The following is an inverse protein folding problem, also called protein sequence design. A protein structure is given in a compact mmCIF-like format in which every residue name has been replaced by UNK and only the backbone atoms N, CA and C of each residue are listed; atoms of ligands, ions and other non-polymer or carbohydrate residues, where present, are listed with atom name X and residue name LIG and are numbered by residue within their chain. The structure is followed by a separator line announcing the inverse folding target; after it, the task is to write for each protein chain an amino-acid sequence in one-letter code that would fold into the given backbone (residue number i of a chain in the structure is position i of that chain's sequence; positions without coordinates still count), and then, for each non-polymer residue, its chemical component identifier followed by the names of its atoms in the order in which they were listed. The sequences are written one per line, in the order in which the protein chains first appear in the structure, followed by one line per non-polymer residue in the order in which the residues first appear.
data_IF_976082372172
#
_entry.id   IF_976082372172
#
_cell.length_a   1.000
_cell.length_b   1.000
_cell.length_c   1.000
_cell.angle_alpha   90.00
_cell.angle_beta   90.00
_cell.angle_gamma   90.00
#
_symmetry.space_group_name_H-M   'P 1'
#
loop_
_entity.id
_entity.type
_entity.pdbx_description
1 polymer ?
#
# COMPACT_ATOMS: atom_id res chain seq x y z
N UNK A 1 32.59 -8.76 -11.94
CA UNK A 1 33.34 -8.44 -10.60
C UNK A 1 32.43 -8.26 -9.40
N UNK A 2 32.56 -9.06 -8.37
CA UNK A 2 31.30 -8.76 -7.46
C UNK A 2 31.55 -7.08 -6.82
N UNK A 3 31.05 -6.04 -6.34
CA UNK A 3 31.19 -4.82 -6.02
C UNK A 3 31.50 -4.91 -4.61
N UNK A 4 32.25 -4.49 -4.11
CA UNK A 4 32.91 -4.31 -2.44
C UNK A 4 31.49 -3.90 -1.76
N UNK A 5 31.66 -4.67 -0.67
CA UNK A 5 30.47 -4.39 0.44
C UNK A 5 30.98 -3.46 0.95
N UNK A 6 29.77 -2.23 0.96
CA UNK A 6 29.52 -1.09 2.04
C UNK A 6 30.64 -1.54 3.38
N UNK A 7 31.22 -0.52 4.26
CA UNK A 7 31.97 -0.60 5.18
C UNK A 7 31.50 -1.21 6.55
N UNK A 8 30.12 -0.48 6.54
CA UNK A 8 29.19 -0.83 7.58
C UNK A 8 28.49 -2.46 7.96
N UNK A 9 28.27 -2.80 6.40
CA UNK A 9 27.85 -4.20 5.91
C UNK A 9 28.81 -5.12 6.09
N UNK A 10 29.95 -4.87 5.86
CA UNK A 10 32.11 -5.30 6.39
C UNK A 10 31.83 -5.49 7.78
N UNK A 11 31.59 -4.78 8.51
CA UNK A 11 31.16 -4.64 9.79
C UNK A 11 30.76 -5.55 10.66
N UNK A 12 29.04 -5.58 10.11
CA UNK A 12 28.51 -6.16 10.63
C UNK A 12 28.25 -7.80 10.20
N UNK A 13 29.30 -7.87 8.87
CA UNK A 13 29.32 -9.56 8.70
C UNK A 13 30.74 -9.95 9.36
N UNK A 14 31.71 -8.96 9.69
CA UNK A 14 32.44 -9.46 10.56
C UNK A 14 31.98 -10.23 12.24
N UNK A 15 31.33 -8.88 12.66
CA UNK A 15 30.36 -9.65 13.81
C UNK A 15 29.49 -10.75 13.82
N UNK A 16 29.31 -11.11 12.74
CA UNK A 16 28.22 -12.50 12.14
C UNK A 16 29.11 -13.71 12.70
N UNK A 17 30.61 -13.09 12.50
CA UNK A 17 31.55 -14.18 12.44
C UNK A 17 31.81 -14.75 13.88
N UNK A 18 31.47 -13.74 15.07
CA UNK A 18 31.53 -14.15 16.54
C UNK A 18 30.46 -14.60 17.31
N UNK A 19 29.15 -14.48 16.41
CA UNK A 19 28.01 -14.32 17.03
C UNK A 19 27.18 -15.14 15.75
N UNK A 20 27.20 -16.68 15.06
CA UNK A 20 26.65 -16.80 13.84
C UNK A 20 25.09 -17.27 13.99
N UNK A 21 24.79 -17.10 15.11
CA UNK A 21 23.35 -17.33 15.05
C UNK A 21 22.41 -16.24 15.43
N UNK A 22 23.29 -14.71 15.63
CA UNK A 22 22.72 -13.47 15.94
C UNK A 22 21.18 -13.49 14.75
N UNK A 23 20.27 -13.30 15.02
CA UNK A 23 19.56 -13.06 14.69
C UNK A 23 19.10 -11.58 14.46
N UNK A 24 19.34 -10.41 15.34
CA UNK A 24 19.55 -9.01 15.38
C UNK A 24 20.37 -8.61 14.19
N UNK A 25 21.66 -9.43 14.06
CA UNK A 25 22.88 -9.25 12.83
C UNK A 25 22.32 -8.92 11.57
N UNK A 26 21.64 -10.40 11.42
CA UNK A 26 21.23 -11.06 10.59
C UNK A 26 19.85 -9.96 10.22
N UNK A 27 18.94 -9.80 10.41
CA UNK A 27 18.45 -8.48 10.18
C UNK A 27 18.70 -7.26 10.04
N UNK A 28 19.75 -6.59 10.73
CA UNK A 28 20.42 -5.66 10.21
C UNK A 28 20.96 -6.00 8.73
N UNK A 29 22.24 -7.30 8.25
CA UNK A 29 22.33 -7.39 7.21
C UNK A 29 21.24 -7.19 6.28
N UNK A 30 20.16 -8.00 6.47
CA UNK A 30 19.32 -8.42 5.22
C UNK A 30 18.72 -6.56 5.00
N UNK A 31 18.58 -5.70 5.68
CA UNK A 31 18.21 -4.60 5.39
C UNK A 31 19.32 -3.45 5.02
N UNK A 32 20.31 -3.63 5.43
CA UNK A 32 21.70 -3.38 4.92
C UNK A 32 22.05 -3.56 3.30
N UNK A 33 21.83 -5.06 2.84
CA UNK A 33 21.84 -5.34 1.70
C UNK A 33 21.05 -4.96 0.36
N UNK A 34 19.25 -4.64 1.37
CA UNK A 34 18.49 -4.50 0.39
C UNK A 34 18.06 -3.16 0.23
N UNK A 35 18.91 -2.45 0.68
CA UNK A 35 19.07 -0.47 0.76
C UNK A 35 19.47 -0.52 -0.47
N UNK A 36 20.71 -1.63 -0.90
CA UNK A 36 21.70 -0.80 -2.06
C UNK A 36 21.14 -1.70 -3.17
N UNK A 37 20.25 -1.24 -4.28
CA UNK A 37 19.90 -1.95 -5.06
C UNK A 37 20.96 -2.79 -6.22
N UNK A 38 22.01 -2.40 -6.69
CA UNK A 38 23.27 -3.27 -6.61
C UNK A 38 24.00 -4.34 -5.97
N UNK A 39 23.63 -4.58 -4.48
CA UNK A 39 23.95 -5.39 -3.64
C UNK A 39 22.49 -6.33 -3.62
N UNK A 40 21.25 -6.70 -4.40
CA UNK A 40 20.35 -7.35 -4.61
C UNK A 40 20.67 -8.73 -4.73
N UNK A 41 21.60 -8.85 -5.84
CA UNK A 41 22.24 -10.09 -6.47
C UNK A 41 23.48 -10.45 -5.68
N UNK A 42 24.00 -9.77 -4.81
CA UNK A 42 25.18 -10.60 -4.02
C UNK A 42 24.94 -11.70 -3.49
N UNK A 43 26.16 -12.82 -3.30
CA UNK A 43 25.85 -14.29 -2.89
C UNK A 43 25.56 -14.33 -1.44
N UNK A 44 26.05 -13.57 -0.78
CA UNK A 44 26.14 -13.01 1.00
C UNK A 44 24.71 -12.76 1.28
N UNK A 45 24.12 -11.70 0.44
CA UNK A 45 22.66 -11.66 0.93
C UNK A 45 21.69 -12.58 0.35
N UNK A 46 22.16 -13.67 -0.41
CA UNK A 46 21.28 -14.60 -0.87
C UNK A 46 21.31 -16.04 0.87
N UNK A 47 22.68 -16.36 1.14
CA UNK A 47 22.70 -17.10 2.14
C UNK A 47 22.08 -16.41 3.36
N UNK A 48 22.14 -14.86 3.84
CA UNK A 48 21.24 -14.50 4.79
C UNK A 48 19.91 -14.68 5.13
N UNK A 49 19.46 -14.59 3.45
CA UNK A 49 18.02 -15.05 3.19
C UNK A 49 17.39 -16.56 3.25
N UNK A 50 18.20 -17.39 3.34
CA UNK A 50 18.23 -18.85 3.10
C UNK A 50 18.66 -19.01 4.30
N UNK A 51 19.57 -18.92 4.99
CA UNK A 51 19.23 -19.05 6.76
C UNK A 51 18.08 -18.45 7.33
N UNK A 52 17.82 -17.25 7.03
CA UNK A 52 16.26 -16.65 7.86
C UNK A 52 15.12 -16.99 7.36
N UNK A 53 14.56 -17.36 6.19
CA UNK A 53 13.54 -17.98 5.68
C UNK A 53 13.82 -19.85 6.58
N UNK A 54 14.81 -20.34 6.45
CA UNK A 54 15.39 -21.71 7.19
C UNK A 54 15.10 -21.96 8.64
N UNK A 55 14.87 -20.87 9.38
CA UNK A 55 15.44 -20.70 10.66
C UNK A 55 13.97 -20.24 11.28
N UNK A 56 13.18 -19.46 10.48
CA UNK A 56 12.31 -18.22 10.82
C UNK A 56 10.97 -18.02 9.95
N UNK A 57 10.87 -19.31 9.05
CA UNK A 57 9.70 -19.06 7.91
C UNK A 57 8.31 -18.53 8.14
N UNK A 58 7.90 -18.54 9.74
CA UNK A 58 7.17 -17.56 9.86
C UNK A 58 6.92 -16.08 10.67
N UNK A 59 8.61 -15.64 10.53
CA UNK A 59 8.52 -14.19 10.91
C UNK A 59 7.86 -13.55 10.10
N UNK A 60 7.48 -12.25 10.51
CA UNK A 60 7.42 -10.92 9.37
C UNK A 60 8.37 -10.47 7.99
N UNK A 61 9.48 -10.54 8.61
CA UNK A 61 10.40 -10.26 7.40
C UNK A 61 10.76 -11.43 6.22
N UNK A 62 9.84 -12.28 6.60
CA UNK A 62 9.62 -13.71 5.32
C UNK A 62 8.61 -13.21 4.53
N UNK A 63 8.10 -12.07 4.50
CA UNK A 63 6.58 -11.21 3.62
C UNK A 63 7.06 -10.21 3.33
N UNK A 64 8.38 -9.80 3.37
CA UNK A 64 8.57 -8.36 3.07
C UNK A 64 9.47 -8.48 2.03
N UNK A 65 9.49 -7.22 1.35
CA UNK A 65 10.44 -7.03 0.25
C UNK A 65 12.06 -7.58 0.33
N UNK A 66 12.54 -7.57 1.42
CA UNK A 66 13.82 -7.90 1.60
C UNK A 66 14.45 -9.05 1.57
N UNK A 67 13.45 -10.14 1.39
CA UNK A 67 14.11 -11.47 1.25
C UNK A 67 13.51 -11.71 -0.20
N UNK A 68 13.13 -10.94 -0.95
CA UNK A 68 13.10 -10.82 -2.42
C UNK A 68 14.05 -11.15 -3.34
N UNK A 69 14.13 -11.88 -4.43
CA UNK A 69 15.15 -11.88 -5.52
C UNK A 69 14.23 -11.61 -6.93
N UNK A 70 14.74 -10.62 -7.22
CA UNK A 70 14.78 -10.72 -8.79
C UNK A 70 15.38 -11.89 -9.45
N UNK A 71 14.26 -12.71 -10.34
CA UNK A 71 14.90 -13.48 -11.21
C UNK A 71 16.18 -12.93 -12.15
N UNK A 72 15.91 -11.57 -12.83
CA UNK A 72 16.59 -10.82 -13.61
C UNK A 72 17.86 -10.50 -13.31
N UNK A 73 18.21 -10.30 -11.55
CA UNK A 73 19.28 -10.04 -11.03
C UNK A 73 19.96 -11.31 -10.31
N UNK A 74 19.47 -11.63 -10.18
CA UNK A 74 19.87 -13.63 -9.85
C UNK A 74 19.15 -14.07 -10.40
N UNK A 75 19.21 -15.49 -11.22
CA UNK A 75 18.20 -16.24 -11.47
C UNK A 75 18.70 -17.41 -10.49
N UNK A 76 20.04 -18.12 -10.55
CA UNK A 76 21.04 -18.81 -9.37
C UNK A 76 19.86 -18.68 -8.14
N UNK A 77 20.45 -17.33 -7.95
CA UNK A 77 19.82 -16.80 -6.11
C UNK A 77 17.89 -17.15 -6.34
N UNK A 78 17.28 -16.67 -6.79
CA UNK A 78 16.11 -17.03 -7.18
C UNK A 78 15.53 -18.52 -6.89
N UNK A 79 15.90 -19.12 -7.89
CA UNK A 79 16.13 -20.90 -7.97
C UNK A 79 16.29 -21.87 -6.38
N UNK A 80 17.90 -20.87 -6.06
CA UNK A 80 17.74 -21.35 -4.67
C UNK A 80 16.71 -21.23 -3.19
N UNK A 81 16.41 -20.23 -3.47
CA UNK A 81 15.34 -19.42 -2.40
C UNK A 81 14.20 -20.23 -2.92
N UNK A 82 14.50 -20.31 -4.14
CA UNK A 82 12.34 -20.79 -4.41
C UNK A 82 12.56 -22.48 -4.19
N UNK A 83 13.86 -23.21 -4.35
CA UNK A 83 13.62 -24.78 -3.62
C UNK A 83 13.79 -24.79 -2.34
N UNK A 84 13.60 -23.31 -1.39
CA UNK A 84 13.94 -24.03 -0.09
C UNK A 84 12.42 -23.74 0.15
N UNK A 85 12.24 -22.71 0.15
CA UNK A 85 10.45 -22.82 0.21
C UNK A 85 9.76 -23.64 -0.88
N UNK A 86 10.13 -24.15 -1.24
CA UNK A 86 8.79 -25.99 -1.82
C UNK A 86 8.88 -26.62 -0.58
N UNK A 87 10.48 -26.51 -0.02
CA UNK A 87 10.71 -27.74 0.98
C UNK A 87 9.94 -27.72 2.20
N UNK A 88 9.97 -26.15 2.34
CA UNK A 88 9.36 -25.68 4.11
C UNK A 88 7.64 -25.44 3.57
N UNK A 89 7.40 -25.30 2.66
CA UNK A 89 5.71 -25.65 2.20
C UNK A 89 5.35 -27.33 2.50
N UNK A 90 6.55 -28.06 2.07
CA UNK A 90 5.66 -29.57 2.04
C UNK A 90 6.58 -30.28 3.46
N UNK A 91 7.19 -29.99 3.92
CA UNK A 91 7.43 -29.74 5.69
C UNK A 91 6.06 -29.32 6.30
N UNK A 92 5.36 -28.02 5.75
CA UNK A 92 4.39 -27.30 7.10
C UNK A 92 3.33 -27.01 6.22
N UNK A 93 2.56 -28.09 5.58
CA UNK A 93 1.76 -27.71 4.47
C UNK A 93 0.14 -26.88 4.99
N UNK A 94 -0.14 -26.99 6.41
CA UNK A 94 -1.25 -26.33 6.92
C UNK A 94 -0.41 -25.03 7.71
N UNK A 95 0.86 -24.62 7.51
CA UNK A 95 1.38 -23.70 8.25
C UNK A 95 0.68 -22.21 7.35
N UNK A 96 -0.19 -21.04 7.93
CA UNK A 96 -0.24 -20.14 7.64
C UNK A 96 0.52 -19.45 7.05
N UNK A 97 1.11 -19.03 7.57
CA UNK A 97 2.62 -17.95 8.11
C UNK A 97 3.72 -18.09 6.90
N UNK A 98 4.03 -19.48 7.11
CA UNK A 98 4.57 -20.36 6.09
C UNK A 98 4.70 -19.77 4.57
N UNK A 99 3.02 -20.71 4.62
CA UNK A 99 2.01 -20.33 3.15
C UNK A 99 2.45 -18.70 2.61
N UNK A 100 2.30 -17.80 3.78
CA UNK A 100 1.84 -16.30 3.33
C UNK A 100 3.23 -16.08 2.92
N UNK A 101 4.30 -16.49 3.61
CA UNK A 101 6.25 -16.42 3.26
C UNK A 101 5.98 -16.54 2.08
N UNK A 102 5.95 -17.67 1.80
CA UNK A 102 6.07 -18.56 0.07
C UNK A 102 5.35 -18.12 -1.20
N UNK A 103 4.44 -17.25 -0.45
CA UNK A 103 3.17 -16.79 -1.98
C UNK A 103 3.80 -15.18 -1.84
N UNK A 104 4.13 -14.59 -0.87
CA UNK A 104 5.14 -13.17 -1.32
C UNK A 104 6.01 -13.05 -2.33
N UNK A 105 6.92 -14.83 -1.65
CA UNK A 105 8.03 -15.18 -2.63
C UNK A 105 7.57 -14.90 -4.13
N UNK A 106 6.49 -15.92 -4.40
CA UNK A 106 6.37 -15.74 -5.58
C UNK A 106 4.99 -14.98 -6.13
N UNK A 107 4.78 -13.82 -5.65
CA UNK A 107 3.63 -13.10 -6.10
C UNK A 107 4.15 -12.40 -7.48
N UNK A 108 5.68 -12.09 -7.66
CA UNK A 108 6.01 -11.43 -8.38
C UNK A 108 6.20 -11.97 -9.61
N UNK A 109 6.36 -13.41 -9.83
CA UNK A 109 6.99 -13.96 -10.77
C UNK A 109 5.85 -15.36 -11.10
N UNK A 110 5.20 -15.69 -10.60
CA UNK A 110 4.21 -16.57 -10.21
C UNK A 110 3.19 -16.49 -9.84
N UNK A 111 2.63 -15.40 -9.91
CA UNK A 111 0.74 -14.85 -8.90
C UNK A 111 0.38 -15.89 -9.23
N UNK A 112 0.01 -17.11 -10.16
CA UNK A 112 -0.72 -18.01 -10.16
C UNK A 112 -0.79 -19.04 -8.73
N UNK A 113 1.38 -19.59 -8.88
CA UNK A 113 1.18 -20.25 -7.78
C UNK A 113 0.95 -19.69 -6.43
N UNK A 114 1.43 -18.45 -5.91
CA UNK A 114 1.29 -17.48 -4.75
C UNK A 114 -0.24 -17.91 -4.19
N UNK A 115 -1.55 -17.01 -5.31
CA UNK A 115 -2.63 -17.74 -4.80
C UNK A 115 -3.15 -19.16 -4.66
N UNK A 116 -2.57 -20.38 -5.58
CA UNK A 116 -2.97 -22.03 -5.21
C UNK A 116 -2.30 -21.65 -4.04
N UNK A 117 -1.28 -21.63 -3.48
CA UNK A 117 -0.74 -21.66 -1.76
C UNK A 117 -1.32 -21.11 -0.92
N UNK A 118 -2.00 -20.06 -1.13
CA UNK A 118 -3.34 -19.21 -0.24
C UNK A 118 -4.44 -19.74 -0.08
N UNK A 119 -5.15 -20.28 -1.29
CA UNK A 119 -6.23 -21.22 -1.74
C UNK A 119 -6.21 -21.92 -0.75
N UNK A 120 -5.17 -22.88 -0.72
CA UNK A 120 -4.76 -24.51 -0.22
C UNK A 120 -5.30 -24.01 1.42
N UNK A 121 -4.56 -22.89 1.77
CA UNK A 121 -4.92 -22.89 3.09
C UNK A 121 -6.45 -22.07 3.59
N UNK A 122 -7.26 -21.28 2.96
CA UNK A 122 -8.19 -20.83 3.45
C UNK A 122 -9.60 -22.18 2.71
N UNK A 123 -9.17 -23.22 2.30
CA UNK A 123 -9.73 -24.02 1.98
C UNK A 123 -9.73 -25.58 3.10
N UNK A 124 -8.92 -24.82 4.00
CA UNK A 124 -9.18 -25.80 5.38
C UNK A 124 -9.38 -24.52 6.27
N UNK A 125 -9.16 -23.67 6.30
CA UNK A 125 -9.19 -22.68 7.53
C UNK A 125 -9.99 -21.47 6.85
N UNK A 126 -11.39 -21.17 6.84
CA UNK A 126 -11.60 -19.72 6.31
C UNK A 126 -11.89 -18.43 6.94
N UNK A 127 -11.54 -18.75 8.34
CA UNK A 127 -11.36 -18.02 9.29
C UNK A 127 -10.27 -16.88 9.29
N UNK A 128 -9.63 -16.72 8.45
CA UNK A 128 -7.93 -16.40 8.19
C UNK A 128 -8.08 -15.02 7.43
N UNK A 129 -8.42 -13.80 8.36
CA UNK A 129 -8.02 -12.87 7.71
C UNK A 129 -7.28 -12.21 6.81
N UNK A 130 -6.02 -12.46 7.17
CA UNK A 130 -4.69 -12.21 6.62
C UNK A 130 -4.58 -12.68 5.31
N UNK A 131 -5.02 -14.39 5.38
CA UNK A 131 -5.06 -14.97 4.12
C UNK A 131 -5.61 -14.11 3.15
N UNK A 132 -6.86 -14.08 3.32
CA UNK A 132 -7.89 -13.12 2.58
C UNK A 132 -7.49 -11.45 2.53
N UNK A 133 -6.69 -10.97 3.00
CA UNK A 133 -5.93 -9.86 2.60
C UNK A 133 -5.07 -10.18 1.61
N UNK A 134 -4.51 -10.91 1.80
CA UNK A 134 -3.33 -11.48 0.31
C UNK A 134 -4.01 -12.09 -0.68
N UNK A 135 -4.95 -12.23 -0.62
CA UNK A 135 -5.52 -12.79 -1.62
C UNK A 135 -6.40 -11.71 -2.45
N UNK A 136 -6.24 -10.75 -1.69
CA UNK A 136 -7.22 -9.69 -2.29
C UNK A 136 -6.40 -8.87 -3.33
N UNK A 137 -5.00 -9.02 -2.75
CA UNK A 137 -4.00 -8.10 -3.09
C UNK A 137 -3.27 -8.81 -4.36
N UNK A 138 -3.19 -9.94 -4.41
CA UNK A 138 -2.65 -10.92 -5.41
C UNK A 138 -4.13 -11.16 -6.59
N UNK A 139 -5.02 -10.57 -6.84
CA UNK A 139 -5.71 -10.84 -7.45
C UNK A 139 -5.93 -9.65 -8.76
N UNK A 140 -5.87 -10.25 -9.70
CA UNK A 140 -5.75 -8.83 -10.90
C UNK A 140 -7.07 -8.48 -11.73
N UNK A 141 -8.11 -9.85 -11.47
CA UNK A 141 -9.80 -9.68 -11.62
C UNK A 141 -10.20 -9.35 -10.34
N UNK A 142 -11.50 -7.88 -10.38
CA UNK A 142 -11.57 -7.05 -10.17
C UNK A 142 -12.54 -7.70 -8.93
N UNK A 143 -13.62 -8.30 -9.62
CA UNK A 143 -14.29 -9.13 -8.24
C UNK A 143 -14.34 -10.15 -7.85
N UNK A 144 -13.11 -10.81 -8.10
CA UNK A 144 -12.21 -11.67 -7.24
C UNK A 144 -11.78 -10.70 -5.83
N UNK A 145 -10.93 -9.30 -6.34
CA UNK A 145 -10.39 -8.85 -5.22
C UNK A 145 -11.06 -8.21 -4.23
N UNK A 146 -12.75 -7.29 -4.97
CA UNK A 146 -13.55 -7.36 -3.87
C UNK A 146 -14.22 -8.05 -2.78
N UNK A 147 -14.45 -9.70 -3.47
CA UNK A 147 -14.85 -10.42 -2.18
C UNK A 147 -13.90 -10.71 -1.62
N UNK A 148 -12.70 -11.25 -1.86
CA UNK A 148 -11.76 -11.56 -0.90
C UNK A 148 -11.00 -10.30 0.28
N UNK A 149 -11.37 -9.40 -0.49
CA UNK A 149 -11.40 -8.18 0.57
C UNK A 149 -12.37 -8.13 1.53
N UNK A 150 -13.23 -8.45 1.65
CA UNK A 150 -14.89 -8.01 2.23
C UNK A 150 -14.49 -9.37 3.08
N UNK A 151 -13.84 -10.72 2.36
CA UNK A 151 -13.82 -11.72 3.38
C UNK A 151 -13.01 -11.43 4.41
N UNK A 152 -11.98 -10.67 4.39
CA UNK A 152 -10.87 -10.23 4.97
C UNK A 152 -11.33 -9.48 6.15
N UNK A 153 -12.42 -8.32 5.85
CA UNK A 153 -12.77 -7.65 6.40
C UNK A 153 -13.77 -8.50 7.32
N UNK A 154 -14.49 -9.09 6.81
CA UNK A 154 -15.44 -10.15 7.73
C UNK A 154 -14.57 -10.76 8.95
N UNK A 155 -13.29 -11.57 8.64
CA UNK A 155 -12.96 -12.11 9.42
C UNK A 155 -11.93 -11.20 10.26
N UNK A 156 -12.04 -10.31 10.58
CA UNK A 156 -11.68 -8.96 11.26
C UNK A 156 -10.08 -8.57 10.75
N UNK A 157 -9.69 -8.45 9.76
CA UNK A 157 -8.38 -8.03 9.47
C UNK A 157 -8.38 -6.49 9.72
N UNK A 158 -7.15 -5.91 10.78
CA UNK A 158 -6.57 -4.77 10.84
C UNK A 158 -5.81 -3.66 10.09
N UNK A 159 -6.07 -4.64 8.99
CA UNK A 159 -5.14 -3.63 7.84
C UNK A 159 -5.50 -2.02 7.58
N UNK A 160 -4.63 -1.43 8.11
CA UNK A 160 -5.23 0.30 8.09
C UNK A 160 -5.56 0.99 6.80
N UNK A 161 -5.83 0.30 5.54
CA UNK A 161 -6.46 0.87 4.12
C UNK A 161 -6.92 0.20 3.89
N UNK A 162 -7.63 -1.31 4.24
CA UNK A 162 -8.54 -2.65 3.96
C UNK A 162 -9.92 -1.73 3.43
N UNK A 163 -10.31 -0.58 4.40
CA UNK A 163 -12.08 -0.09 3.44
C UNK A 163 -11.83 0.52 1.94
N UNK A 164 -10.49 1.30 2.34
CA UNK A 164 -9.90 1.96 0.82
C UNK A 164 -9.59 1.03 -0.02
N UNK A 165 -8.99 -0.57 -0.08
CA UNK A 165 -8.98 -1.03 -1.14
C UNK A 165 -10.48 -1.70 -1.23
N UNK A 166 -11.41 -2.07 -0.65
CA UNK A 166 -12.65 -2.63 -0.29
C UNK A 166 -13.36 -1.40 -1.66
N UNK A 167 -13.36 -0.65 -1.10
CA UNK A 167 -14.31 1.30 -2.19
C UNK A 167 -13.50 1.27 -3.08
N UNK A 168 -12.07 0.65 -3.80
CA UNK A 168 -12.05 1.11 -4.95
C UNK A 168 -12.59 0.11 -5.60
N UNK A 169 -12.01 -1.43 -5.02
CA UNK A 169 -12.84 -2.46 -6.19
C UNK A 169 -13.96 -2.61 -6.02
N UNK A 170 -15.12 -1.95 -5.18
CA UNK A 170 -16.32 -1.73 -5.39
C UNK A 170 -16.41 -0.74 -6.77
N UNK A 171 -16.16 0.27 -6.55
CA UNK A 171 -15.91 1.07 -7.89
C UNK A 171 -15.53 0.48 -8.94
N UNK A 172 -14.34 -0.30 -9.08
CA UNK A 172 -14.11 -0.88 -10.21
C UNK A 172 -15.07 -2.20 -10.72
N UNK A 173 -15.94 -2.71 -9.61
CA UNK A 173 -17.00 -3.34 -10.10
C UNK A 173 -17.82 -2.96 -10.53
N UNK A 174 -18.22 -1.59 -10.46
CA UNK A 174 -19.35 -0.91 -10.35
C UNK A 174 -20.82 -1.38 -9.24
N UNK A 175 -20.44 -1.76 -8.14
CA UNK A 175 -21.22 -2.15 -6.67
C UNK A 175 -20.80 -0.66 -6.00
N UNK A 176 -21.77 -0.26 -6.25
CA UNK A 176 -21.88 1.12 -5.79
C UNK A 176 -22.66 1.37 -4.32
N UNK A 177 -23.56 0.29 -4.19
CA UNK A 177 -23.73 0.02 -2.64
C UNK A 177 -22.42 -0.36 -1.79
N UNK A 178 -21.59 -1.25 -1.71
CA UNK A 178 -20.70 -1.52 -1.32
C UNK A 178 -19.64 0.03 -1.03
N UNK A 179 -19.80 0.75 -2.50
CA UNK A 179 -18.92 2.13 -2.25
C UNK A 179 -19.40 3.22 -1.64
N UNK A 180 -20.67 3.30 -1.46
CA UNK A 180 -21.34 4.12 -0.76
C UNK A 180 -21.21 4.04 0.66
N UNK A 181 -21.52 2.41 1.03
CA UNK A 181 -21.32 2.39 2.46
C UNK A 181 -19.81 2.25 2.69
N UNK A 182 -19.07 2.23 2.18
CA UNK A 182 -17.24 2.59 2.53
C UNK A 182 -16.89 3.94 2.69
N UNK A 183 -17.61 4.51 1.45
CA UNK A 183 -17.28 6.07 1.49
C UNK A 183 -17.78 6.56 2.73
N UNK A 184 -19.39 6.27 3.34
CA UNK A 184 -19.70 7.03 4.52
C UNK A 184 -18.80 6.86 5.44
N UNK A 185 -18.68 5.08 5.81
CA UNK A 185 -17.96 4.64 6.87
C UNK A 185 -16.65 5.83 7.30
N UNK A 186 -15.99 6.01 5.90
CA UNK A 186 -14.54 6.93 5.70
C UNK A 186 -14.63 8.08 6.55
N UNK A 187 -15.70 8.29 6.26
CA UNK A 187 -16.16 10.04 6.48
C UNK A 187 -16.62 9.89 7.92
N UNK A 188 -17.05 9.08 8.54
CA UNK A 188 -17.64 9.30 9.92
C UNK A 188 -16.18 8.92 10.64
N UNK A 189 -15.04 8.61 9.94
CA UNK A 189 -14.15 8.39 10.50
C UNK A 189 -13.11 9.87 10.66
N UNK A 190 -13.52 10.61 9.44
CA UNK A 190 -13.01 12.03 9.54
C UNK A 190 -13.41 12.21 10.34
N UNK A 191 -15.19 12.36 10.90
CA UNK A 191 -15.35 13.14 12.08
C UNK A 191 -15.53 12.78 13.30
N UNK A 192 -14.85 11.47 13.57
CA UNK A 192 -14.81 11.15 14.47
C UNK A 192 -12.78 11.73 15.01
N UNK A 193 -11.88 11.90 14.11
CA UNK A 193 -11.07 12.49 14.05
C UNK A 193 -10.94 13.84 14.20
N UNK A 194 -11.89 14.61 13.72
CA UNK A 194 -12.37 15.83 13.96
C UNK A 194 -12.72 16.47 15.54
N UNK A 195 -13.37 15.38 15.73
CA UNK A 195 -13.91 15.69 17.27
C UNK A 195 -12.74 15.16 18.18
N UNK A 196 -12.09 15.01 18.25
CA UNK A 196 -10.88 14.47 18.78
C UNK A 196 -9.85 15.37 19.12
N UNK A 197 -9.41 15.74 17.50
CA UNK A 197 -7.93 16.63 17.16
C UNK A 197 -8.47 18.21 17.02
N UNK A 198 -9.44 18.09 16.49
CA UNK A 198 -9.93 19.69 15.73
C UNK A 198 -8.69 20.18 15.22
N UNK A 199 -8.64 21.70 14.93
CA UNK A 199 -8.19 21.95 13.71
C UNK A 199 -6.36 21.71 13.94
N UNK A 200 -6.13 20.42 14.77
CA UNK A 200 -4.27 20.15 14.82
C UNK A 200 -4.70 19.03 13.39
N UNK A 201 -5.58 19.04 12.73
CA UNK A 201 -5.68 17.71 11.52
C UNK A 201 -5.52 18.16 10.50
N UNK A 202 -5.46 19.88 10.38
CA UNK A 202 -5.36 20.96 9.69
C UNK A 202 -3.45 21.65 9.16
N UNK A 203 -3.10 21.21 9.93
CA UNK A 203 -1.63 21.40 10.14
C UNK A 203 -0.68 20.87 8.65
N UNK A 204 0.18 21.70 8.23
CA UNK A 204 0.21 21.46 7.07
C UNK A 204 2.28 21.11 6.85
N UNK A 205 2.77 21.41 8.05
CA UNK A 205 4.21 20.82 8.51
C UNK A 205 4.09 19.53 7.99
N UNK A 206 5.78 19.24 7.83
CA UNK A 206 6.06 17.62 7.33
C UNK A 206 7.08 17.23 7.79
N UNK A 207 7.37 15.94 7.65
CA UNK A 207 8.61 15.45 8.37
C UNK A 207 9.08 15.45 10.08
N UNK A 208 10.10 15.86 10.39
CA UNK A 208 10.47 17.01 11.39
C UNK A 208 9.75 17.38 12.04
N UNK A 209 9.10 18.36 11.69
CA UNK A 209 8.37 19.68 11.70
C UNK A 209 7.35 19.33 12.29
N UNK A 210 6.45 18.26 11.51
CA UNK A 210 5.01 18.61 12.09
C UNK A 210 5.31 17.41 13.70
N UNK A 211 6.34 16.61 13.69
CA UNK A 211 6.61 16.06 15.15
C UNK A 211 7.28 16.68 16.04
N UNK A 212 7.75 17.97 15.88
CA UNK A 212 8.32 18.36 16.35
C UNK A 212 7.52 19.58 17.23
N UNK A 213 6.34 20.06 16.43
CA UNK A 213 4.39 20.65 16.61
C UNK A 213 4.05 20.01 17.49
N UNK A 214 3.95 18.37 17.00
CA UNK A 214 2.91 17.81 17.54
C UNK A 214 3.35 17.30 19.22
N UNK A 215 5.04 17.37 19.11
CA UNK A 215 5.26 16.80 20.51
C UNK A 215 5.01 18.16 21.71
N UNK A 216 5.50 19.28 20.91
CA UNK A 216 4.99 20.43 21.35
C UNK A 216 3.99 20.78 22.33
N UNK A 217 2.52 20.35 21.63
CA UNK A 217 1.34 20.89 21.98
C UNK A 217 0.92 19.48 22.55
N UNK A 218 1.41 18.05 22.56
CA UNK A 218 0.98 17.33 23.51
C UNK A 218 1.61 17.09 24.42
N UNK A 219 3.24 17.43 24.73
CA UNK A 219 4.18 17.34 25.73
C UNK A 219 4.48 15.44 25.90
N UNK A 220 3.57 14.73 25.20
CA UNK A 220 4.21 13.26 25.28
C UNK A 220 4.66 12.92 23.66
N UNK A 221 5.61 11.51 23.74
CA UNK A 221 5.68 11.28 22.24
C UNK A 221 4.78 10.55 22.28
N UNK A 222 3.72 9.67 22.60
CA UNK A 222 3.04 8.62 22.44
C UNK A 222 1.64 9.32 22.14
N UNK A 223 1.19 10.52 22.56
CA UNK A 223 0.19 11.40 22.46
C UNK A 223 0.54 11.93 20.71
N UNK A 224 2.29 12.91 20.93
CA UNK A 224 2.40 12.74 19.30
C UNK A 224 2.54 12.15 17.80
N UNK A 225 2.90 10.86 18.43
CA UNK A 225 2.67 9.55 17.86
C UNK A 225 1.07 9.31 16.88
N UNK A 226 0.26 9.72 18.25
CA UNK A 226 -1.07 9.93 17.73
C UNK A 226 -1.42 10.61 16.72
N UNK A 227 -0.94 11.76 17.32
CA UNK A 227 -1.43 13.30 16.68
C UNK A 227 -1.52 12.66 15.21
N UNK A 228 0.01 12.86 14.73
CA UNK A 228 0.54 12.41 13.36
C UNK A 228 -0.07 11.41 12.38
N UNK A 229 -0.52 9.99 13.15
CA UNK A 229 -0.90 9.49 12.53
C UNK A 229 -2.41 10.31 12.07
N UNK A 230 -3.05 10.49 13.34
CA UNK A 230 -4.64 11.05 12.84
C UNK A 230 -4.13 11.97 11.99
N UNK A 231 -3.57 12.59 11.76
CA UNK A 231 -3.35 13.68 10.67
C UNK A 231 -3.48 13.45 9.04
N UNK A 232 -2.44 11.84 9.06
CA UNK A 232 -2.58 11.42 7.87
C UNK A 232 -3.33 10.79 7.24
N UNK A 233 -4.02 9.95 8.83
CA UNK A 233 -5.36 8.95 8.43
C UNK A 233 -6.41 9.92 8.17
N UNK A 234 -6.35 11.45 8.40
CA UNK A 234 -7.97 12.06 8.28
C UNK A 234 -7.76 12.37 6.78
N UNK A 235 -6.75 12.88 6.21
CA UNK A 235 -6.62 13.28 4.78
C UNK A 235 -6.97 11.91 3.95
N UNK A 236 -6.29 10.91 4.30
CA UNK A 236 -6.58 10.14 3.32
C UNK A 236 -7.85 9.54 3.53
N UNK A 237 -8.39 9.43 4.23
CA UNK A 237 -9.68 8.90 5.27
C UNK A 237 -10.65 9.89 4.19
N UNK A 238 -10.85 10.96 4.21
CA UNK A 238 -11.35 12.33 3.56
C UNK A 238 -11.20 12.34 1.99
N UNK A 239 -10.27 12.14 1.42
CA UNK A 239 -9.76 12.17 -0.16
C UNK A 239 -11.06 10.93 -0.68
N UNK A 240 -10.40 9.58 -0.01
CA UNK A 240 -10.97 8.76 -0.41
C UNK A 240 -12.92 8.25 -0.65
N UNK A 241 -13.23 8.80 1.13
CA UNK A 241 -14.57 8.81 1.31
C UNK A 241 -15.37 9.56 0.32
N UNK A 242 -14.73 11.06 0.11
CA UNK A 242 -15.89 11.99 -0.87
C UNK A 242 -15.08 11.44 -2.66
N UNK A 243 -14.05 10.50 -2.87
CA UNK A 243 -13.89 9.99 -4.16
C UNK A 243 -14.74 8.91 -4.26
N UNK A 244 -15.28 8.15 -3.06
CA UNK A 244 -16.18 6.99 -3.50
C UNK A 244 -17.78 7.70 -3.76
N UNK A 245 -17.72 8.46 -2.79
CA UNK A 245 -19.27 9.08 -3.03
C UNK A 245 -19.48 9.95 -3.98
N UNK A 246 -18.22 10.70 -4.79
CA UNK A 246 -18.78 11.47 -5.97
C UNK A 246 -19.10 10.18 -7.14
N UNK A 247 -18.30 9.10 -7.07
CA UNK A 247 -18.22 7.81 -7.90
C UNK A 247 -20.25 7.24 -8.01
N UNK A 248 -20.84 7.08 -6.58
CA UNK A 248 -21.93 6.96 -6.57
C UNK A 248 -22.74 8.01 -7.00
N UNK A 249 -22.64 8.99 -7.07
CA UNK A 249 -23.51 10.34 -7.26
C UNK A 249 -22.98 10.49 -8.52
N UNK A 250 -22.46 10.27 -9.76
CA UNK A 250 -22.08 10.10 -10.99
C UNK A 250 -23.36 8.89 -11.00
N UNK A 251 -23.16 7.55 -10.63
CA UNK A 251 -23.91 6.30 -11.20
C UNK A 251 -25.30 7.15 -10.70
N UNK A 252 -25.71 7.91 -9.79
CA UNK A 252 -27.13 8.20 -9.36
C UNK A 252 -27.60 9.54 -10.42
N UNK A 253 -26.66 9.36 -10.92
CA UNK A 253 -27.04 10.73 -12.20
C UNK A 253 -26.79 12.10 -11.61
N UNK A 254 -26.17 12.60 -10.34
CA UNK A 254 -26.16 13.71 -9.52
C UNK A 254 -24.74 14.14 -10.07
N UNK A 255 -24.33 15.20 -11.36
CA UNK A 255 -23.61 15.66 -11.44
C UNK A 255 -22.88 16.93 -10.50
N UNK A 256 -23.68 17.33 -10.04
CA UNK A 256 -23.34 18.43 -8.71
C UNK A 256 -22.93 17.96 -7.59
N UNK A 257 -23.58 17.15 -7.21
CA UNK A 257 -23.00 16.40 -5.99
C UNK A 257 -21.56 15.69 -6.21
N UNK A 258 -21.38 15.30 -7.50
CA UNK A 258 -20.14 14.48 -7.98
C UNK A 258 -19.13 15.50 -7.62
N UNK A 259 -19.36 16.45 -8.43
CA UNK A 259 -18.32 17.67 -7.95
C UNK A 259 -18.26 18.41 -6.84
N UNK A 260 -19.12 18.43 -6.20
CA UNK A 260 -18.87 19.02 -4.38
C UNK A 260 -18.09 18.18 -3.85
N UNK A 261 -18.30 16.47 -3.79
CA UNK A 261 -16.91 15.21 -3.84
C UNK A 261 -15.81 15.32 -4.10
N UNK A 262 -15.78 15.51 -5.25
CA UNK A 262 -14.62 15.80 -6.23
C UNK A 262 -13.71 17.05 -5.28
N UNK A 263 -14.30 18.28 -5.15
CA UNK A 263 -13.76 19.73 -5.07
C UNK A 263 -12.79 18.73 -3.63
N UNK A 264 -14.00 18.67 -2.12
CA UNK A 264 -13.86 18.02 -0.99
C UNK A 264 -13.12 17.09 -0.72
N UNK A 265 -13.00 16.29 -1.71
CA UNK A 265 -11.29 15.26 -2.03
C UNK A 265 -10.16 15.85 -2.31
N UNK A 266 -10.00 17.42 -2.40
CA UNK A 266 -8.94 17.94 -3.18
C UNK A 266 -8.22 18.48 -1.72
N UNK A 267 -9.31 19.02 -1.08
CA UNK A 267 -8.86 19.83 0.30
C UNK A 267 -8.65 18.60 1.24
N UNK A 268 -7.55 18.27 1.33
CA UNK A 268 -7.00 18.34 2.25
C UNK A 268 -5.21 18.08 2.59
N UNK A 269 -4.85 18.21 3.93
CA UNK A 269 -3.52 17.90 4.27
C UNK A 269 -2.42 16.89 3.37
N UNK A 270 -1.11 17.09 3.89
CA UNK A 270 -0.79 16.40 2.86
C UNK A 270 -0.41 14.97 3.41
N UNK A 271 -1.02 13.60 2.90
CA UNK A 271 -0.28 12.55 3.18
C UNK A 271 0.86 11.68 3.03
N UNK A 272 1.90 10.72 3.30
CA UNK A 272 2.74 9.96 2.61
C UNK A 272 2.09 9.02 1.22
N UNK A 273 0.99 8.65 1.61
CA UNK A 273 0.31 7.85 0.47
C UNK A 273 -0.01 8.48 -0.87
N UNK A 274 -0.91 9.57 -0.58
CA UNK A 274 -1.27 10.20 -1.34
C UNK A 274 -0.53 11.06 -1.94
N UNK A 275 1.03 11.87 -1.17
CA UNK A 275 2.01 12.46 -2.22
C UNK A 275 2.82 11.62 -2.55
N UNK A 276 3.08 9.95 -2.76
CA UNK A 276 4.19 9.54 -3.23
C UNK A 276 3.52 9.00 -4.68
N UNK A 277 2.36 8.39 -4.34
CA UNK A 277 1.05 7.37 -5.35
C UNK A 277 0.33 8.90 -6.50
N UNK A 278 0.15 9.72 -6.04
CA UNK A 278 -0.41 10.57 -6.26
C UNK A 278 -2.11 10.12 -6.04
N UNK A 279 -3.36 10.59 -5.95
CA UNK A 279 -4.57 10.78 -5.81
C UNK A 279 -5.28 9.76 -6.67
N UNK A 280 -6.37 9.55 -6.98
CA UNK A 280 -6.88 9.16 -8.03
C UNK A 280 -7.71 10.14 -8.92
N UNK A 281 -7.55 9.92 -10.30
CA UNK A 281 -8.20 10.34 -11.48
C UNK A 281 -9.69 9.98 -12.45
N UNK A 282 -10.06 8.48 -11.45
CA UNK A 282 -10.88 7.71 -12.11
C UNK A 282 -12.24 8.92 -11.97
N UNK A 283 -12.47 9.50 -10.75
CA UNK A 283 -13.58 10.36 -10.46
C UNK A 283 -13.42 11.86 -11.39
N UNK A 284 -12.27 12.43 -11.80
CA UNK A 284 -11.85 13.78 -12.45
C UNK A 284 -12.55 13.60 -13.90
N UNK A 285 -11.45 12.20 -14.38
CA UNK A 285 -12.03 11.83 -16.03
C UNK A 285 -13.55 12.02 -16.12
N UNK A 286 -14.78 11.16 -15.04
CA UNK A 286 -15.61 10.97 -15.67
C UNK A 286 -16.30 11.80 -15.27
N UNK A 287 -16.27 13.03 -14.52
CA UNK A 287 -16.98 14.39 -14.76
C UNK A 287 -16.53 15.45 -16.35
N UNK A 288 -15.43 15.09 -16.38
CA UNK A 288 -14.70 15.88 -17.55
C UNK A 288 -15.54 15.27 -19.26
N UNK A 289 -15.73 14.13 -18.65
CA UNK A 289 -16.81 12.95 -19.79
C UNK A 289 -18.37 13.54 -20.00
N UNK A 290 -18.72 14.28 -18.67
CA UNK A 290 -20.08 15.29 -18.53
C UNK A 290 -20.13 16.41 -18.56
N UNK A 291 -18.80 17.18 -19.60
CA UNK A 291 -18.15 18.74 -19.61
C UNK A 291 -18.15 19.48 -18.38
N UNK A 292 -17.80 18.26 -17.33
CA UNK A 292 -17.25 19.20 -16.25
C UNK A 292 -15.59 19.84 -16.02
N UNK A 293 -15.36 20.82 -16.81
CA UNK A 293 -13.79 20.54 -16.96
C UNK A 293 -13.22 21.63 -16.04
N UNK A 294 -14.41 22.86 -16.07
CA UNK A 294 -13.72 23.70 -14.80
C UNK A 294 -13.58 23.23 -13.74
N UNK A 295 -14.46 22.76 -13.13
CA UNK A 295 -13.91 21.92 -11.32
C UNK A 295 -12.33 21.04 -11.23
N UNK A 296 -12.77 20.02 -12.61
CA UNK A 296 -11.47 19.38 -12.31
C UNK A 296 -10.02 19.94 -12.37
N UNK A 297 -9.90 21.59 -13.35
CA UNK A 297 -8.97 22.14 -13.49
C UNK A 297 -8.86 23.03 -11.90
N UNK A 298 -9.89 23.46 -11.05
CA UNK A 298 -10.17 23.50 -10.01
C UNK A 298 -9.43 22.43 -8.75
N UNK A 299 -9.74 21.19 -9.17
CA UNK A 299 -9.45 19.99 -7.95
C UNK A 299 -7.94 19.82 -8.56
N UNK A 300 -7.30 19.84 -9.82
CA UNK A 300 -5.79 19.76 -9.97
C UNK A 300 -5.16 20.73 -9.30
N UNK A 301 -5.38 22.11 -9.43
CA UNK A 301 -5.07 22.92 -8.32
C UNK A 301 -4.91 22.44 -6.92
N UNK A 302 -6.24 21.71 -6.41
CA UNK A 302 -5.64 21.82 -5.32
C UNK A 302 -4.68 20.56 -4.45
N UNK A 303 -4.92 19.64 -6.09
CA UNK A 303 -3.93 18.24 -5.55
C UNK A 303 -2.49 18.76 -5.45
N UNK A 304 -2.16 20.10 -5.82
CA UNK A 304 -0.42 20.56 -6.15
C UNK A 304 -0.50 20.93 -4.66
N UNK A 305 -1.38 21.27 -3.66
CA UNK A 305 -1.12 21.09 -2.24
C UNK A 305 -0.43 19.75 -1.66
N UNK A 306 -0.49 18.91 -2.04
CA UNK A 306 -0.44 17.58 -1.37
C UNK A 306 0.54 16.46 -2.10
N UNK A 307 0.09 16.68 -3.54
CA UNK A 307 1.17 15.78 -4.51
C UNK A 307 1.87 16.55 -5.84
N UNK A 308 3.17 17.00 -4.90
CA UNK A 308 4.15 17.78 -6.29
C UNK A 308 4.78 16.93 -7.38
N UNK A 309 3.82 16.92 -8.31
CA UNK A 309 4.64 15.94 -9.65
C UNK A 309 3.91 16.83 -10.62
N UNK A 310 5.21 16.90 -11.51
CA UNK A 310 5.65 17.81 -12.90
C UNK A 310 4.10 17.68 -13.99
N UNK A 311 3.68 16.48 -13.91
CA UNK A 311 2.50 15.91 -14.85
C UNK A 311 1.12 17.03 -14.69
N UNK A 312 1.07 17.11 -13.05
CA UNK A 312 -0.33 18.06 -12.60
C UNK A 312 -0.38 19.41 -13.62
N UNK A 313 0.70 20.12 -13.97
CA UNK A 313 1.21 21.25 -15.03
C UNK A 313 0.50 21.00 -16.63
N UNK A 314 1.27 19.83 -17.01
CA UNK A 314 0.16 19.34 -17.97
C UNK A 314 -0.89 18.95 -18.43
N UNK A 315 -1.36 18.47 -17.30
CA UNK A 315 -2.80 17.62 -17.73
C UNK A 315 -3.77 18.66 -17.19
N UNK A 316 -3.16 19.87 -16.58
CA UNK A 316 -4.18 21.42 -16.30
C UNK A 316 -4.45 22.17 -17.89
N UNK A 317 -3.14 21.91 -18.36
CA UNK A 317 -3.48 22.52 -19.95
C UNK A 317 -4.20 21.69 -20.41
N UNK A 318 -4.00 20.46 -20.73
CA UNK A 318 -5.44 19.65 -21.31
C UNK A 318 -6.35 19.82 -20.94
N UNK A 319 -6.69 20.04 -19.67
CA UNK A 319 -8.33 20.03 -19.30
C UNK A 319 -8.93 21.24 -19.26
N UNK A 320 -7.83 22.16 -19.30
CA UNK A 320 -8.27 23.78 -19.57
C UNK A 320 -8.30 24.06 -21.10
N UNK A 321 -7.89 22.47 -21.92
CA UNK A 321 -8.34 23.13 -23.54
C UNK A 321 -9.19 21.75 -23.93
N UNK A 322 -10.27 21.39 -22.62
CA UNK A 322 -11.34 20.44 -22.98
C UNK A 322 -10.56 18.59 -23.61
N UNK A 323 -9.51 18.86 -22.99
CA UNK A 323 -8.77 17.46 -23.67
C UNK A 323 -8.41 16.33 -22.22
N UNK A 324 -8.43 15.16 -22.33
CA UNK A 324 -8.55 14.37 -21.41
C UNK A 324 -6.96 13.78 -21.67
N UNK A 325 -6.05 13.73 -20.83
CA UNK A 325 -4.71 13.43 -20.46
C UNK A 325 -4.34 12.17 -20.54
N UNK A 326 -3.40 11.42 -21.73
CA UNK A 326 -3.42 9.96 -22.05
C UNK A 326 -3.72 9.12 -20.81
N UNK A 327 -2.84 9.43 -19.97
CA UNK A 327 -2.80 8.69 -18.85
C UNK A 327 -4.31 8.23 -18.14
N UNK A 328 -5.20 9.17 -18.07
CA UNK A 328 -6.15 8.84 -17.89
C UNK A 328 -7.11 8.11 -18.89
N UNK A 329 -7.10 8.26 -19.95
CA UNK A 329 -7.47 7.25 -20.95
C UNK A 329 -7.22 6.04 -21.10
N UNK A 330 -6.28 5.41 -20.78
CA UNK A 330 -5.97 3.90 -19.90
C UNK A 330 -6.31 3.52 -18.96
N UNK A 331 -7.07 2.59 -18.82
CA UNK A 331 -7.31 1.43 -17.55
C UNK A 331 -6.61 0.76 -17.55
N UNK A 332 -5.23 1.53 -16.54
CA UNK A 332 -4.23 0.84 -15.88
C UNK A 332 -4.47 -0.46 -14.97
N UNK A 333 -4.78 -1.37 -15.35
CA UNK A 333 -5.01 -2.66 -14.71
C UNK A 333 -4.36 -3.12 -13.73
#
# INVERSE_FOLDING_TARGET
MSREVPPDIAVLEKRLQSEPESLSIREQLLWGYFEDEALHGHPRRIDHILWYIRCFPQKFLCRSPVVQIDPAISREGYQTVESEWVRLLAKNPHDAEVARGAANFFCMNDLCRAREILHKIINRDSNLADIWTDLGRFSTDSKDRLRFLQEARRCGSTQPNLLVWIGRAAIETSDFTTAKAIGLELLALVDAARAEYGDKLDWKEKGREIWARALDATGDRSAASRLVKAISAHAYHKHWGHTMLGHVALNENSLSTALDHLLESGEVVRDPRLSSYGPSFSLARKVCIRGAWSEVTAYLKACESFWEDERLSVWRIKIESQELPDFWVADVR
#
